data_IF_411308678004
#
_entry.id   IF_411308678004
#
_cell.length_a   1.000
_cell.length_b   1.000
_cell.length_c   1.000
_cell.angle_alpha   90.00
_cell.angle_beta   90.00
_cell.angle_gamma   90.00
#
_symmetry.space_group_name_H-M   'P 1'
#
loop_
_entity.id
_entity.type
_entity.pdbx_description
1 polymer ?
#
# COMPACT_ATOMS: atom_id res chain seq x y z
N UNK A 1 12.25 -2.70 8.17
CA UNK A 1 11.75 -1.17 8.20
C UNK A 1 12.40 -0.57 9.62
N UNK A 2 12.04 0.62 9.16
CA UNK A 2 12.37 1.52 10.43
C UNK A 2 11.54 2.17 10.61
N UNK A 3 10.54 2.08 11.95
CA UNK A 3 9.90 2.87 12.40
C UNK A 3 10.21 4.74 13.29
N UNK A 4 10.35 5.82 12.92
CA UNK A 4 10.93 6.57 13.65
C UNK A 4 9.47 7.50 13.85
N UNK A 5 9.35 7.74 15.38
CA UNK A 5 8.81 8.79 16.11
C UNK A 5 9.12 9.83 15.92
N UNK A 6 8.50 10.78 15.42
CA UNK A 6 9.08 12.04 15.07
C UNK A 6 8.23 13.22 15.91
N UNK A 7 8.68 14.22 16.35
CA UNK A 7 8.25 15.60 16.63
C UNK A 7 8.21 16.72 16.09
N UNK A 8 8.32 16.67 14.75
CA UNK A 8 7.81 17.37 13.61
C UNK A 8 6.30 18.13 13.85
N UNK A 9 6.51 19.44 13.67
CA UNK A 9 4.74 19.79 13.67
C UNK A 9 4.28 19.38 12.52
N UNK A 10 4.99 19.12 11.42
CA UNK A 10 4.70 18.54 10.12
C UNK A 10 5.71 17.83 9.18
N UNK A 11 4.72 16.25 9.70
CA UNK A 11 5.75 15.13 9.44
C UNK A 11 5.87 14.86 7.58
N UNK A 12 4.95 14.98 6.64
CA UNK A 12 4.84 14.91 5.56
C UNK A 12 6.03 15.96 4.90
N UNK A 13 6.21 17.26 5.36
CA UNK A 13 7.51 17.65 4.94
C UNK A 13 9.31 17.70 5.36
N UNK A 14 8.95 16.93 6.61
CA UNK A 14 9.96 16.18 7.29
C UNK A 14 10.41 14.56 6.34
N UNK A 15 9.24 14.11 5.71
CA UNK A 15 9.47 13.08 5.35
C UNK A 15 10.02 12.86 3.91
N UNK A 16 9.44 14.55 3.14
CA UNK A 16 9.71 15.06 2.18
C UNK A 16 11.47 15.26 2.23
N UNK A 17 11.72 16.29 3.17
CA UNK A 17 13.45 16.33 3.04
C UNK A 17 14.22 14.99 2.95
N UNK A 18 13.63 14.32 3.98
CA UNK A 18 14.77 12.84 4.19
C UNK A 18 14.20 12.31 2.49
N UNK A 19 13.87 12.20 1.85
CA UNK A 19 13.60 11.41 1.01
C UNK A 19 14.30 12.24 -0.17
N UNK A 20 14.37 13.43 -0.12
CA UNK A 20 15.48 13.91 -0.76
C UNK A 20 16.81 13.90 -0.60
N UNK A 21 16.94 13.78 0.32
CA UNK A 21 18.57 13.80 1.10
C UNK A 21 19.09 12.11 0.95
N UNK A 22 18.08 11.18 1.14
CA UNK A 22 18.53 9.46 0.95
C UNK A 22 18.09 9.00 -0.24
N UNK A 23 18.01 9.76 -1.42
CA UNK A 23 16.85 9.81 -2.23
C UNK A 23 17.05 7.85 -3.10
N UNK A 24 18.78 7.65 -2.89
CA UNK A 24 19.15 6.61 -3.57
C UNK A 24 19.20 5.17 -2.79
N UNK A 25 19.02 5.66 -1.56
CA UNK A 25 19.23 4.61 -0.14
C UNK A 25 17.81 3.96 0.43
N UNK A 26 16.94 4.94 0.91
CA UNK A 26 15.75 4.83 1.17
C UNK A 26 13.97 5.27 1.04
N UNK A 27 13.15 4.67 0.98
CA UNK A 27 12.20 5.16 0.65
C UNK A 27 11.91 5.56 2.40
N UNK A 28 11.15 6.72 2.72
CA UNK A 28 10.87 7.18 3.72
C UNK A 28 8.87 7.87 3.51
N UNK A 29 8.13 7.04 4.25
CA UNK A 29 7.01 6.98 4.21
C UNK A 29 6.45 7.28 5.44
N UNK A 30 4.83 8.25 5.57
CA UNK A 30 4.47 8.66 6.22
C UNK A 30 2.98 7.72 6.55
N UNK A 31 3.23 7.48 7.91
CA UNK A 31 1.68 6.87 8.52
C UNK A 31 0.46 8.00 8.16
N UNK A 32 -0.29 7.22 8.03
CA UNK A 32 -1.94 7.58 8.46
C UNK A 32 -2.25 8.41 9.28
N UNK A 33 -3.35 9.16 9.73
CA UNK A 33 -3.76 9.49 10.39
C UNK A 33 -3.10 9.87 11.21
N UNK A 34 -3.10 10.89 12.97
CA UNK A 34 -3.05 11.73 14.00
C UNK A 34 -1.10 11.21 14.08
N UNK A 35 -0.80 9.88 14.24
CA UNK A 35 0.48 10.17 14.70
C UNK A 35 1.88 10.31 13.58
N UNK A 36 2.35 10.85 14.77
CA UNK A 36 3.83 11.37 13.89
C UNK A 36 5.13 9.99 13.88
N UNK A 37 4.38 9.12 12.98
CA UNK A 37 5.64 8.12 12.46
C UNK A 37 5.58 7.93 11.25
N UNK A 38 6.99 7.73 10.96
CA UNK A 38 7.81 7.67 9.70
C UNK A 38 8.18 6.59 9.72
N UNK A 39 7.88 5.65 8.42
CA UNK A 39 8.23 4.70 7.89
C UNK A 39 9.42 4.78 6.90
N UNK A 40 10.60 4.10 7.53
CA UNK A 40 11.70 4.14 6.46
C UNK A 40 12.10 2.99 6.17
N UNK A 41 12.11 2.34 4.61
CA UNK A 41 12.26 1.11 4.03
C UNK A 41 13.59 0.84 3.37
N UNK A 42 14.40 0.18 2.90
CA UNK A 42 15.27 0.44 1.81
C UNK A 42 14.76 0.83 0.67
N UNK A 43 15.36 1.15 -0.62
CA UNK A 43 15.13 1.82 -1.81
C UNK A 43 14.53 0.68 -2.50
N UNK A 44 13.58 0.86 -3.14
CA UNK A 44 12.71 -0.59 -4.34
C UNK A 44 12.14 -1.68 -3.46
N UNK A 45 12.34 -1.51 -1.95
CA UNK A 45 11.62 -2.42 -1.15
C UNK A 45 9.70 -1.58 -0.53
N UNK A 46 9.05 -2.33 -1.30
CA UNK A 46 7.42 -2.32 -1.18
C UNK A 46 6.53 -3.20 -1.26
N UNK A 47 5.29 -3.27 -1.23
CA UNK A 47 4.18 -4.47 -0.98
C UNK A 47 4.67 -5.45 -2.15
N UNK A 48 4.47 -4.77 -3.32
CA UNK A 48 4.56 -5.63 -4.45
C UNK A 48 6.28 -6.39 -4.93
N UNK A 49 7.35 -5.55 -4.52
CA UNK A 49 8.61 -6.87 -4.62
C UNK A 49 8.30 -8.09 -3.58
N UNK A 50 7.61 -7.86 -2.40
CA UNK A 50 7.61 -8.93 -1.61
C UNK A 50 6.60 -10.08 -2.38
N UNK A 51 5.03 -9.42 -2.87
CA UNK A 51 4.64 -10.43 -3.63
C UNK A 51 5.32 -11.02 -4.80
N UNK A 52 5.79 -10.44 -5.46
CA UNK A 52 6.34 -10.71 -7.21
C UNK A 52 7.57 -12.06 -6.38
N UNK A 53 7.82 -11.99 -5.12
CA UNK A 53 9.26 -12.75 -5.00
C UNK A 53 7.78 -14.08 -4.41
N UNK A 54 7.26 -13.88 -4.15
CA UNK A 54 6.30 -14.87 -3.18
C UNK A 54 5.50 -15.94 -4.42
N UNK A 55 5.07 -15.26 -5.19
CA UNK A 55 4.44 -15.45 -6.64
C UNK A 55 5.22 -16.38 -7.27
N UNK A 56 6.41 -15.65 -7.46
CA UNK A 56 7.75 -16.78 -8.18
C UNK A 56 8.07 -18.12 -7.68
N UNK A 57 8.26 -17.83 -5.61
CA UNK A 57 8.80 -18.94 -5.08
C UNK A 57 7.02 -19.96 -5.29
N UNK A 58 5.90 -19.84 -5.31
CA UNK A 58 4.54 -20.26 -5.23
C UNK A 58 4.62 -21.14 -7.20
N UNK A 59 5.35 -20.23 -7.82
CA UNK A 59 5.08 -20.38 -9.04
C UNK A 59 3.56 -20.30 -9.62
N UNK A 60 3.21 -19.04 -9.09
CA UNK A 60 1.72 -18.23 -9.70
C UNK A 60 2.12 -17.41 -10.38
N UNK A 61 1.36 -17.06 -11.53
CA UNK A 61 1.10 -16.01 -12.36
C UNK A 61 0.83 -14.65 -11.62
N UNK A 62 0.90 -13.68 -11.99
CA UNK A 62 0.47 -12.30 -11.30
C UNK A 62 -0.63 -12.13 -11.74
N UNK A 63 -1.49 -12.05 -13.03
CA UNK A 63 -2.49 -12.53 -13.34
C UNK A 63 -3.54 -13.13 -12.30
N UNK A 64 -3.52 -13.79 -11.63
CA UNK A 64 -4.19 -15.03 -10.58
C UNK A 64 -4.50 -14.06 -9.11
N UNK A 65 -3.04 -13.18 -9.28
CA UNK A 65 -3.34 -12.20 -7.74
C UNK A 65 -4.39 -11.22 -7.96
N UNK A 66 -4.86 -11.27 -6.78
CA UNK A 66 -6.37 -10.31 -6.16
C UNK A 66 -5.51 -9.72 -5.34
N UNK A 67 -5.56 -8.03 -4.82
CA UNK A 67 -5.03 -7.01 -4.07
C UNK A 67 -6.13 -6.58 -3.73
N UNK A 68 -5.75 -6.13 -2.23
CA UNK A 68 -6.61 -4.88 -1.71
C UNK A 68 -5.80 -4.25 -0.59
N UNK A 69 -6.12 -2.63 -1.22
CA UNK A 69 -5.83 -1.55 -0.23
C UNK A 69 -6.65 -0.75 -0.07
N UNK A 70 -6.39 0.56 0.71
CA UNK A 70 -6.63 1.70 0.89
C UNK A 70 -5.81 2.65 1.37
N UNK A 71 -4.43 2.91 1.72
CA UNK A 71 -3.70 3.78 1.64
C UNK A 71 -2.61 4.11 0.39
N UNK A 72 -2.15 4.42 0.63
CA UNK A 72 -0.80 5.54 -0.36
C UNK A 72 -0.11 4.21 -0.38
N UNK A 73 0.83 3.60 0.71
CA UNK A 73 1.69 2.53 0.27
C UNK A 73 1.29 1.35 -0.38
N UNK A 74 -0.32 1.18 -0.46
CA UNK A 74 -0.85 0.28 -1.59
C UNK A 74 -0.66 0.36 -3.14
N UNK A 75 0.26 1.51 -3.73
CA UNK A 75 -0.12 1.75 -5.27
C UNK A 75 0.64 0.92 -5.99
N UNK A 76 1.70 0.16 -5.66
CA UNK A 76 2.68 -0.59 -6.17
C UNK A 76 2.16 -1.69 -6.24
N UNK A 77 1.48 -2.32 -5.19
CA UNK A 77 0.78 -3.41 -4.96
C UNK A 77 -0.80 -3.81 -5.46
N UNK A 78 -1.14 -2.63 -5.75
CA UNK A 78 -2.75 -2.88 -6.36
C UNK A 78 -2.05 -2.82 -8.07
N UNK A 79 -1.12 -1.58 -8.59
CA UNK A 79 -0.85 -1.59 -9.82
C UNK A 79 -0.12 -3.31 -9.87
N UNK A 80 0.78 -3.79 -9.42
CA UNK A 80 0.99 -5.15 -9.78
C UNK A 80 0.47 -6.50 -9.90
N UNK A 81 -0.64 -6.32 -9.32
CA UNK A 81 -1.69 -7.13 -8.92
C UNK A 81 -2.45 -7.37 -10.74
N UNK A 82 -3.13 -8.80 -10.52
CA UNK A 82 -3.71 -9.09 -11.79
C UNK A 82 -5.14 -7.86 -11.76
N UNK A 83 -5.43 -8.32 -10.46
CA UNK A 83 -6.91 -7.44 -9.89
C UNK A 83 -6.16 -6.35 -9.15
N UNK A 84 -6.44 -5.50 -9.01
CA UNK A 84 -6.18 -4.33 -7.82
C UNK A 84 -7.46 -3.88 -7.01
N UNK A 85 -8.04 -3.94 -6.00
CA UNK A 85 -9.55 -3.54 -5.53
C UNK A 85 -9.09 -2.36 -4.43
N UNK A 86 -9.35 -0.86 -4.82
CA UNK A 86 -9.55 -0.28 -3.47
C UNK A 86 -10.43 -0.33 -2.64
N UNK A 87 -10.59 -0.58 -1.28
CA UNK A 87 -11.73 -0.12 -0.47
C UNK A 87 -12.71 1.11 -0.71
N UNK A 88 -13.68 1.14 -0.05
CA UNK A 88 -14.42 2.58 -0.59
C UNK A 88 -13.88 3.65 0.21
N UNK A 89 -13.76 3.20 1.68
CA UNK A 89 -12.91 4.60 2.19
C UNK A 89 -11.15 4.70 1.83
N UNK A 90 -10.90 4.22 0.88
CA UNK A 90 -9.72 4.22 0.53
C UNK A 90 -9.15 5.95 -0.15
N UNK A 91 -7.92 5.97 0.63
CA UNK A 91 -7.33 7.26 0.36
C UNK A 91 -7.23 7.34 -1.11
N UNK A 92 -7.97 8.90 -1.67
CA UNK A 92 -8.73 9.16 -3.44
C UNK A 92 -7.16 9.04 -3.93
N UNK A 93 -5.81 9.22 -3.13
CA UNK A 93 -4.68 9.35 -3.98
C UNK A 93 -4.47 7.63 -5.11
N UNK A 94 -4.89 7.04 -4.32
CA UNK A 94 -4.63 5.24 -4.30
C UNK A 94 -5.97 5.07 -5.61
N UNK A 95 -6.93 5.02 -6.11
CA UNK A 95 -8.06 5.45 -6.89
C UNK A 95 -7.88 4.87 -8.31
N UNK A 96 -6.54 6.02 -8.81
CA UNK A 96 -6.08 5.71 -9.88
C UNK A 96 -4.76 4.32 -10.38
N UNK A 97 -4.84 3.89 -9.12
CA UNK A 97 -3.84 2.21 -9.17
C UNK A 97 -4.73 1.05 -8.79
N UNK A 98 -5.62 1.71 -8.98
CA UNK A 98 -7.28 0.16 -8.79
C UNK A 98 -7.43 0.15 -10.01
N UNK A 99 -7.82 -1.15 -10.40
CA UNK A 99 -8.89 -1.75 -11.04
C UNK A 99 -10.50 -1.48 -10.81
N UNK A 100 -10.90 -1.21 -9.53
CA UNK A 100 -11.99 -1.11 -9.08
C UNK A 100 -11.85 -0.06 -8.16
N UNK A 101 -13.29 0.29 -7.61
CA UNK A 101 -13.75 0.49 -5.94
C UNK A 101 -14.43 -0.57 -5.47
N UNK A 102 -14.09 -1.15 -4.23
CA UNK A 102 -15.24 -1.83 -3.38
C UNK A 102 -16.45 -1.06 -3.21
N UNK A 103 -18.12 -1.42 -3.05
CA UNK A 103 -18.84 -0.63 -2.34
C UNK A 103 -18.71 -0.39 -1.12
N UNK A 104 -18.30 -1.17 -0.27
CA UNK A 104 -17.96 -1.49 1.19
C UNK A 104 -16.49 -1.08 2.24
N UNK A 105 -16.20 -0.81 3.35
CA UNK A 105 -15.53 -0.05 3.64
C UNK A 105 -14.99 -1.50 4.69
N UNK A 106 -13.48 -1.17 4.91
CA UNK A 106 -13.08 -2.18 5.97
C UNK A 106 -13.72 -2.34 6.99
N UNK A 107 -14.48 -1.57 7.66
CA UNK A 107 -15.15 -1.83 8.34
C UNK A 107 -16.76 -2.04 8.36
N UNK A 108 -17.28 -2.12 7.13
CA UNK A 108 -18.22 -3.21 7.02
C UNK A 108 -17.73 -4.75 6.02
N UNK A 109 -16.85 -5.16 6.84
CA UNK A 109 -15.90 -6.27 6.20
C UNK A 109 -16.15 -6.65 4.76
N UNK A 110 -15.75 -5.59 3.98
CA UNK A 110 -15.63 -5.05 2.41
C UNK A 110 -14.85 -6.28 1.52
N UNK A 111 -14.14 -6.90 1.98
CA UNK A 111 -13.07 -8.00 1.38
C UNK A 111 -13.46 -9.13 2.18
N UNK A 112 -14.24 -9.23 2.84
CA UNK A 112 -14.77 -10.58 3.25
C UNK A 112 -16.18 -11.21 2.53
N UNK A 113 -17.11 -10.02 2.49
CA UNK A 113 -18.38 -9.57 1.39
C UNK A 113 -17.91 -10.24 0.43
N UNK A 114 -16.85 -9.44 0.03
CA UNK A 114 -16.77 -9.25 -1.73
C UNK A 114 -15.84 -11.15 -1.98
N UNK A 115 -15.19 -11.31 -0.93
CA UNK A 115 -14.48 -12.81 -1.31
C UNK A 115 -15.79 -14.08 -1.46
N UNK A 116 -16.58 -13.53 -0.45
CA UNK A 116 -17.75 -14.73 -0.36
C UNK A 116 -18.85 -14.48 -1.58
N UNK A 117 -19.00 -13.32 -2.39
CA UNK A 117 -19.82 -13.21 -3.62
C UNK A 117 -19.44 -13.89 -4.58
N UNK A 118 -17.74 -13.78 -4.78
CA UNK A 118 -17.57 -13.53 -5.84
C UNK A 118 -16.86 -15.38 -6.39
N UNK A 119 -16.35 -15.43 -4.77
CA UNK A 119 -15.50 -17.22 -4.63
C UNK A 119 -16.28 -18.26 -4.00
N UNK A 120 -17.15 -18.14 -3.15
CA UNK A 120 -18.18 -19.08 -2.36
C UNK A 120 -19.11 -18.69 -2.85
#
# INVERSE_FOLDING_TARGET
CILLQTRADDKYALAEEMNSFYKHQLNINTWGGPLNILECTPKGVHKAFALEYLLNVMNIDKQNLIAFGDEHNDQEMLSFAGKGYAMKNANPALLPFADEQLPLTNEEDGVAQFLQERFL
#
